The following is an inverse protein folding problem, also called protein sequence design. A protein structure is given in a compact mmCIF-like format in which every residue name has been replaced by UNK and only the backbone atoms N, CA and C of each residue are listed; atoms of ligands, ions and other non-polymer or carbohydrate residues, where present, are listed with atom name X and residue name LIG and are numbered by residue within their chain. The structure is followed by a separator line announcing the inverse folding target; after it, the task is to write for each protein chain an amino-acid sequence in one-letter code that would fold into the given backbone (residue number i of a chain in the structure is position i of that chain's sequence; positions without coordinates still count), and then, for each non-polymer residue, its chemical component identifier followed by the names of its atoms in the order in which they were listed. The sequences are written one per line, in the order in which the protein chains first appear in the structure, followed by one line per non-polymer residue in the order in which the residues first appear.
data_IF_178455867749
#
_entry.id   IF_178455867749
#
_cell.length_a   1.000
_cell.length_b   1.000
_cell.length_c   1.000
_cell.angle_alpha   90.00
_cell.angle_beta   90.00
_cell.angle_gamma   90.00
#
_symmetry.space_group_name_H-M   'P 1'
#
loop_
_entity.id
_entity.type
_entity.pdbx_description
1 polymer ?
#
# COMPACT_ATOMS: atom_id res chain seq x y z
N UNK A 1 10.29 -20.45 6.38
CA UNK A 1 9.83 -19.22 7.77
C UNK A 1 10.29 -18.21 6.54
N UNK A 2 12.14 -17.92 6.41
CA UNK A 2 12.50 -17.00 5.86
C UNK A 2 12.14 -16.76 4.12
N UNK A 3 12.12 -17.92 3.66
CA UNK A 3 11.38 -17.71 2.09
C UNK A 3 10.43 -17.71 1.54
N UNK A 4 9.42 -18.10 2.94
CA UNK A 4 7.83 -17.95 2.93
C UNK A 4 7.62 -16.53 3.47
N UNK A 5 8.42 -15.82 4.10
CA UNK A 5 8.17 -14.42 4.50
C UNK A 5 8.96 -13.63 3.13
N UNK A 6 9.36 -13.90 2.73
CA UNK A 6 10.45 -13.30 1.53
C UNK A 6 8.78 -13.52 0.39
N UNK A 7 8.48 -14.74 -0.03
CA UNK A 7 7.59 -14.64 -1.06
C UNK A 7 5.98 -13.53 -0.93
N UNK A 8 5.87 -13.85 0.84
CA UNK A 8 4.89 -12.42 0.88
C UNK A 8 4.80 -11.36 1.29
N UNK A 9 6.02 -11.18 1.42
CA UNK A 9 6.91 -9.98 1.56
C UNK A 9 6.69 -9.12 0.14
N UNK A 10 7.02 -9.89 -0.92
CA UNK A 10 7.63 -9.23 -2.40
C UNK A 10 5.81 -9.31 -2.77
N UNK A 11 4.70 -9.86 -2.51
CA UNK A 11 3.17 -9.74 -3.02
C UNK A 11 2.76 -8.72 -2.19
N UNK A 12 3.16 -8.37 -0.88
CA UNK A 12 2.25 -6.92 -0.76
C UNK A 12 3.25 -6.06 -0.70
N UNK A 13 4.68 -6.13 -1.17
CA UNK A 13 5.42 -4.79 -2.14
C UNK A 13 4.51 -4.74 -3.58
N UNK A 14 4.32 -5.81 -4.35
CA UNK A 14 3.47 -5.45 -5.63
C UNK A 14 1.84 -5.14 -5.10
N UNK A 15 1.37 -5.43 -4.84
CA UNK A 15 -0.10 -4.57 -4.27
C UNK A 15 0.27 -3.44 -3.55
N UNK A 16 1.24 -2.96 -2.66
CA UNK A 16 1.49 -1.56 -2.25
C UNK A 16 1.88 -0.81 -3.71
N UNK A 17 2.48 -1.02 -4.53
CA UNK A 17 2.64 -0.33 -5.64
C UNK A 17 1.05 -0.18 -6.56
N UNK A 18 0.46 -1.52 -6.73
CA UNK A 18 -0.85 -1.56 -7.27
C UNK A 18 -2.20 -0.43 -6.65
N UNK A 19 -2.01 -0.32 -5.12
CA UNK A 19 -2.83 0.73 -4.72
C UNK A 19 -2.07 2.43 -4.72
N UNK A 20 -0.41 2.61 -5.39
CA UNK A 20 -0.37 3.36 -5.67
C UNK A 20 -0.75 4.25 -6.77
N UNK A 21 -0.64 3.16 -7.69
CA UNK A 21 -1.51 3.61 -9.47
C UNK A 21 -2.58 3.58 -8.96
N UNK A 22 -3.21 2.98 -8.45
CA UNK A 22 -4.95 3.37 -8.81
C UNK A 22 -4.99 4.49 -7.65
N UNK A 23 -4.36 4.97 -6.88
CA UNK A 23 -4.65 6.51 -6.08
C UNK A 23 -4.28 7.06 -7.14
N UNK A 24 -3.37 7.24 -7.71
CA UNK A 24 -2.94 8.41 -8.66
C UNK A 24 -3.96 8.16 -9.94
N UNK A 25 -4.61 7.03 -10.40
CA UNK A 25 -6.09 6.99 -11.25
C UNK A 25 -6.99 7.73 -10.87
N UNK A 26 -7.39 7.39 -9.51
CA UNK A 26 -8.45 7.65 -9.31
C UNK A 26 -8.66 9.88 -8.60
N UNK A 27 -7.14 10.22 -8.51
CA UNK A 27 -6.77 11.60 -8.58
C UNK A 27 -6.83 12.46 -9.80
N UNK A 28 -6.37 11.69 -10.92
CA UNK A 28 -6.66 12.16 -12.06
C UNK A 28 -8.08 12.09 -12.46
N UNK A 29 -8.64 10.87 -12.11
CA UNK A 29 -10.53 11.53 -12.28
C UNK A 29 -11.14 11.92 -11.73
N UNK A 30 -10.66 12.24 -10.51
CA UNK A 30 -11.44 13.51 -9.67
C UNK A 30 -11.44 14.80 -10.42
N UNK A 31 -9.67 14.82 -10.79
CA UNK A 31 -9.30 16.91 -11.51
C UNK A 31 -10.30 16.49 -12.87
N UNK A 32 -10.16 15.38 -13.94
CA UNK A 32 -10.93 15.50 -14.96
C UNK A 32 -12.34 15.62 -14.52
N UNK A 33 -13.62 15.05 -13.54
CA UNK A 33 -14.85 15.83 -13.03
C UNK A 33 -14.54 17.02 -12.73
N UNK A 34 -14.16 17.35 -12.53
CA UNK A 34 -14.25 19.56 -11.69
C UNK A 34 -14.42 18.90 -10.35
N UNK A 35 -13.47 17.84 -9.83
CA UNK A 35 -13.96 17.86 -8.46
C UNK A 35 -12.97 18.77 -7.44
N UNK A 36 -12.99 19.13 -6.38
CA UNK A 36 -12.22 20.42 -5.75
C UNK A 36 -11.84 19.78 -4.67
N UNK A 37 -12.32 18.55 -4.00
CA UNK A 37 -11.64 17.93 -2.79
C UNK A 37 -10.94 16.20 -3.23
N UNK A 38 -10.70 15.92 -2.16
CA UNK A 38 -9.67 14.22 -2.36
C UNK A 38 -11.12 13.20 -2.28
N UNK A 39 -11.33 12.46 -3.05
CA UNK A 39 -12.34 11.66 -3.16
C UNK A 39 -11.94 10.98 -1.96
N UNK A 40 -13.17 10.13 -1.39
CA UNK A 40 -13.15 9.46 -0.15
C UNK A 40 -12.65 8.07 -0.29
N UNK A 41 -12.46 7.98 -1.92
CA UNK A 41 -12.00 6.26 -2.30
C UNK A 41 -10.23 6.95 -2.24
N UNK A 42 -9.75 7.89 -2.44
CA UNK A 42 -8.19 8.01 -2.28
C UNK A 42 -8.16 8.05 -1.11
N UNK A 43 -8.52 8.74 -0.04
CA UNK A 43 -7.84 8.59 1.75
C UNK A 43 -8.41 7.11 1.80
N UNK A 44 -9.51 6.63 1.53
CA UNK A 44 -9.41 4.51 1.60
C UNK A 44 -8.09 3.85 0.84
N UNK A 45 -7.88 4.36 0.01
CA UNK A 45 -6.62 3.50 -0.88
C UNK A 45 -4.96 4.25 -0.11
N UNK A 46 -5.11 5.43 0.16
CA UNK A 46 -3.77 5.69 1.09
C UNK A 46 -3.71 4.93 2.15
N UNK A 47 -4.52 5.10 2.75
CA UNK A 47 -4.47 4.32 3.81
C UNK A 47 -4.21 2.60 4.02
N UNK A 48 -4.88 1.89 3.26
CA UNK A 48 -5.24 0.69 2.90
C UNK A 48 -3.02 0.63 2.43
N UNK A 49 -2.54 1.31 1.30
CA UNK A 49 -1.21 1.37 0.78
C UNK A 49 -0.88 1.27 2.28
N UNK A 50 -0.57 2.17 3.34
CA UNK A 50 0.33 2.64 4.46
C UNK A 50 0.15 0.92 5.30
N UNK A 51 -0.94 0.51 5.27
CA UNK A 51 -1.16 -0.81 5.95
C UNK A 51 -0.22 -2.08 5.13
N UNK A 52 -0.62 -1.94 4.07
CA UNK A 52 0.01 -3.31 3.47
C UNK A 52 1.93 -2.70 3.23
N UNK A 53 2.15 -1.67 3.09
CA UNK A 53 3.37 -1.29 3.58
C UNK A 53 4.16 -1.61 4.96
N UNK A 54 3.57 -1.39 5.92
CA UNK A 54 3.78 -1.99 7.32
C UNK A 54 3.55 -3.22 7.62
N UNK A 55 2.52 -3.94 6.63
CA UNK A 55 2.75 -5.34 6.91
C UNK A 55 4.52 -6.23 6.10
N UNK A 56 4.67 -5.59 5.11
CA UNK A 56 5.45 -5.94 3.98
C UNK A 56 6.99 -5.43 5.21
N UNK A 57 6.94 -4.41 5.45
CA UNK A 57 8.18 -4.29 6.68
C UNK A 57 8.22 -5.29 7.47
N UNK A 58 6.93 -5.66 8.41
CA UNK A 58 7.16 -6.43 9.94
C UNK A 58 7.60 -7.96 9.11
N UNK A 59 7.53 -8.18 8.09
CA UNK A 59 8.10 -9.46 7.25
C UNK A 59 9.41 -9.43 6.91
N UNK A 60 9.93 -8.31 6.89
CA UNK A 60 11.61 -7.81 6.84
C UNK A 60 12.27 -7.76 7.74
N UNK A 61 11.98 -7.28 8.85
CA UNK A 61 12.49 -7.34 10.27
C UNK A 61 13.10 -8.40 10.74
N UNK A 62 14.50 -8.47 10.85
CA UNK A 62 15.39 -9.96 10.68
C UNK A 62 14.53 -10.34 12.99
N UNK A 63 14.41 -11.23 12.90
CA UNK A 63 13.58 -12.13 13.59
C UNK A 63 14.70 -11.77 14.83
N UNK A 64 15.36 -10.45 15.36
CA UNK A 64 15.67 -10.02 16.68
C UNK A 64 14.46 -9.57 17.77
N UNK A 65 14.34 -10.72 18.25
CA UNK A 65 12.85 -11.16 19.21
C UNK A 65 13.22 -9.57 20.20
N UNK A 66 12.16 -9.04 20.53
CA UNK A 66 12.86 -7.75 21.19
C UNK A 66 11.33 -7.29 21.48
N UNK A 67 10.23 -8.27 22.58
CA UNK A 67 9.52 -7.38 22.64
C UNK A 67 9.73 -6.57 24.17
#
# INVERSE_FOLDING_TARGET
MADEFLEIRVRLEAIAEELADLAILRLRESIDAGGTELPLDERRITRARRAVEKAAHLLDEPNDGGW
#
